data_IF_885853073500
#
_entry.id   IF_885853073500
#
_cell.length_a   1.000
_cell.length_b   1.000
_cell.length_c   1.000
_cell.angle_alpha   90.00
_cell.angle_beta   90.00
_cell.angle_gamma   90.00
#
_symmetry.space_group_name_H-M   'P 1'
#
loop_
_entity.id
_entity.type
_entity.pdbx_description
1 polymer ?
#
# COMPACT_ATOMS: atom_id res chain seq x y z
N UNK A 1 15.08 14.31 -80.13
CA UNK A 1 16.42 13.05 -79.83
C UNK A 1 16.65 12.40 -78.37
N UNK A 2 15.85 11.73 -77.87
CA UNK A 2 16.08 11.19 -76.36
C UNK A 2 17.08 10.22 -76.49
N UNK A 3 18.26 10.06 -75.38
CA UNK A 3 18.23 9.20 -74.69
C UNK A 3 17.38 8.63 -73.61
N UNK A 4 17.70 7.54 -73.22
CA UNK A 4 18.24 6.41 -73.58
C UNK A 4 18.32 4.95 -72.50
N UNK A 5 17.12 4.24 -72.08
CA UNK A 5 16.90 3.55 -71.21
C UNK A 5 17.78 2.90 -70.20
N UNK A 6 17.58 2.64 -68.79
CA UNK A 6 17.99 1.30 -68.66
C UNK A 6 17.24 0.85 -67.03
N UNK A 7 16.05 0.01 -67.16
CA UNK A 7 15.03 -0.48 -65.93
C UNK A 7 16.32 -0.76 -64.69
N UNK A 8 15.26 -0.79 -63.63
CA UNK A 8 14.77 -2.10 -63.27
C UNK A 8 14.59 -1.89 -61.56
N UNK A 9 13.22 -2.24 -61.48
CA UNK A 9 13.29 -2.94 -60.41
C UNK A 9 12.12 -2.29 -59.06
N UNK A 10 10.64 -2.23 -58.55
CA UNK A 10 10.09 -2.53 -58.12
C UNK A 10 10.42 -3.21 -56.59
N UNK A 11 10.61 -3.31 -55.47
CA UNK A 11 10.45 -3.99 -53.95
C UNK A 11 9.51 -2.82 -53.71
N UNK A 12 8.68 -3.62 -53.54
CA UNK A 12 7.30 -3.80 -52.20
C UNK A 12 8.25 -4.37 -50.85
N UNK A 13 8.33 -3.25 -49.90
CA UNK A 13 8.95 -3.71 -48.25
C UNK A 13 8.36 -3.14 -47.35
N UNK A 14 6.82 -3.25 -46.92
CA UNK A 14 6.41 -3.44 -45.83
C UNK A 14 6.99 -3.91 -45.01
N UNK A 15 7.43 -2.97 -44.36
CA UNK A 15 8.14 -3.19 -42.73
C UNK A 15 7.39 -2.31 -41.67
N UNK A 16 6.14 -3.11 -41.37
CA UNK A 16 5.44 -2.40 -39.84
C UNK A 16 7.06 -2.69 -38.93
N UNK A 17 7.10 -1.36 -38.73
CA UNK A 17 8.06 -1.16 -37.18
C UNK A 17 7.07 -1.46 -36.30
N UNK A 18 6.98 -2.50 -35.85
CA UNK A 18 6.18 -2.88 -34.53
C UNK A 18 6.62 -2.29 -33.19
N UNK A 19 6.11 -1.09 -33.21
CA UNK A 19 5.42 -1.18 -31.65
C UNK A 19 6.21 -1.78 -30.66
N UNK A 20 7.79 -1.70 -30.09
CA UNK A 20 8.10 -1.75 -29.12
C UNK A 20 9.43 -1.14 -28.51
N UNK A 21 8.51 -0.10 -28.33
CA UNK A 21 9.20 1.23 -26.97
C UNK A 21 9.35 0.50 -25.76
N UNK A 22 9.61 -0.83 -25.29
CA UNK A 22 9.86 -1.57 -24.32
C UNK A 22 10.58 -0.29 -23.16
N UNK A 23 10.47 0.31 -22.20
CA UNK A 23 10.75 0.68 -21.29
C UNK A 23 11.91 0.13 -20.75
N UNK A 24 13.21 0.35 -21.16
CA UNK A 24 14.48 0.04 -20.78
C UNK A 24 15.16 1.04 -19.41
N UNK A 25 13.93 1.12 -18.89
CA UNK A 25 14.55 1.49 -17.50
C UNK A 25 15.05 0.20 -16.67
N UNK A 26 16.28 -0.10 -15.96
CA UNK A 26 16.29 -0.82 -15.37
C UNK A 26 14.97 -1.35 -14.50
N UNK A 27 14.66 -2.60 -14.54
CA UNK A 27 13.56 -3.50 -13.11
C UNK A 27 13.63 -2.24 -11.99
N UNK A 28 14.83 -2.22 -11.04
CA UNK A 28 14.62 -1.52 -10.09
C UNK A 28 14.08 -0.31 -9.95
N UNK A 29 14.12 0.53 -11.23
CA UNK A 29 13.87 2.08 -11.30
C UNK A 29 12.47 1.77 -11.38
N UNK A 30 12.34 1.19 -12.48
CA UNK A 30 10.19 1.20 -12.72
C UNK A 30 9.99 0.77 -11.56
N UNK A 31 10.38 0.32 -10.66
CA UNK A 31 9.43 -0.48 -9.12
C UNK A 31 9.51 0.66 -8.62
N UNK A 32 10.70 1.73 -8.01
CA UNK A 32 10.72 3.30 -7.25
C UNK A 32 9.53 3.69 -7.92
N UNK A 33 9.34 4.24 -9.56
CA UNK A 33 8.43 4.89 -9.97
C UNK A 33 6.73 4.35 -9.73
N UNK A 34 7.07 2.99 -10.27
CA UNK A 34 5.39 2.55 -9.65
C UNK A 34 4.98 2.64 -8.12
N UNK A 35 5.64 2.72 -7.10
CA UNK A 35 5.44 3.33 -5.43
C UNK A 35 5.28 4.57 -5.57
N UNK A 36 5.86 5.58 -6.31
CA UNK A 36 5.49 6.99 -6.24
C UNK A 36 4.41 7.50 -6.98
N UNK A 37 4.19 6.57 -8.00
CA UNK A 37 2.89 6.62 -8.70
C UNK A 37 1.77 6.18 -8.29
N UNK A 38 1.75 5.22 -7.05
CA UNK A 38 1.13 4.52 -5.98
C UNK A 38 0.93 5.45 -4.98
N UNK A 39 2.10 6.26 -4.35
CA UNK A 39 1.87 6.71 -3.36
C UNK A 39 0.79 8.20 -3.94
N UNK A 40 0.98 8.95 -5.31
CA UNK A 40 0.03 9.60 -5.84
C UNK A 40 -1.27 9.36 -5.39
N UNK A 41 -1.68 8.13 -6.29
CA UNK A 41 -2.75 7.40 -6.65
C UNK A 41 -3.59 8.04 -5.23
N UNK A 42 -3.13 7.10 -4.32
CA UNK A 42 -3.84 7.48 -2.97
C UNK A 42 -4.09 8.64 -2.20
N UNK A 43 -2.92 9.60 -2.60
CA UNK A 43 -3.30 10.79 -1.88
C UNK A 43 -4.70 11.15 -2.84
N UNK A 44 -4.64 10.68 -4.23
CA UNK A 44 -5.69 11.23 -4.79
C UNK A 44 -6.71 10.98 -4.31
N UNK A 45 -6.84 9.71 -4.06
CA UNK A 45 -8.50 9.04 -3.21
C UNK A 45 -8.45 9.37 -1.58
N UNK A 46 -7.44 10.41 -1.35
CA UNK A 46 -8.06 11.32 -0.61
C UNK A 46 -7.14 10.38 1.27
N UNK A 47 -6.09 9.39 0.87
CA UNK A 47 -5.96 8.55 1.20
C UNK A 47 -4.07 9.33 2.49
N UNK A 48 -4.32 9.06 3.80
CA UNK A 48 -2.74 9.93 4.56
C UNK A 48 -1.67 8.88 3.91
N UNK A 49 -1.14 9.47 2.83
CA UNK A 49 0.32 8.61 2.81
C UNK A 49 1.34 9.40 3.83
N UNK A 50 1.63 8.67 4.18
CA UNK A 50 2.98 8.65 5.73
C UNK A 50 4.49 8.11 5.59
N UNK A 51 4.59 7.27 4.39
CA UNK A 51 5.91 6.86 4.06
C UNK A 51 6.83 7.92 3.65
N UNK A 52 7.99 8.55 3.80
CA UNK A 52 8.42 9.09 3.11
C UNK A 52 10.02 8.65 2.86
N UNK A 53 10.58 7.54 2.73
CA UNK A 53 11.30 6.59 2.39
C UNK A 53 11.08 5.06 2.11
N UNK A 54 11.76 5.04 0.84
CA UNK A 54 11.48 3.67 0.13
C UNK A 54 12.76 3.15 -0.12
N UNK A 55 12.92 1.84 0.33
CA UNK A 55 14.70 0.79 0.58
C UNK A 55 13.81 -0.34 -0.67
N UNK A 56 15.09 -0.07 -2.02
CA UNK A 56 14.91 -1.44 -2.41
C UNK A 56 16.22 -2.25 -2.56
N UNK A 57 16.06 -3.29 -2.89
CA UNK A 57 17.61 -4.16 -3.09
C UNK A 57 17.71 -4.39 -4.69
N UNK A 58 18.88 -3.91 -5.02
CA UNK A 58 19.72 -3.73 -6.42
C UNK A 58 20.93 -4.51 -6.64
N UNK A 59 21.18 -5.87 -7.22
CA UNK A 59 22.21 -6.67 -7.19
C UNK A 59 23.09 -6.63 -5.77
N UNK A 60 22.05 -7.23 -4.78
CA UNK A 60 22.39 -7.34 -3.73
C UNK A 60 22.98 -6.21 -2.71
N UNK A 61 23.09 -4.69 -2.93
CA UNK A 61 23.04 -3.64 -2.51
C UNK A 61 21.71 -2.60 -2.08
N UNK A 62 21.26 -2.05 -0.64
CA UNK A 62 20.01 -1.33 -0.37
C UNK A 62 20.26 -0.06 -1.18
N UNK A 63 19.03 0.21 -1.62
CA UNK A 63 18.85 1.77 -2.62
C UNK A 63 17.74 2.14 -1.82
N UNK A 64 18.25 3.30 -1.18
CA UNK A 64 17.09 4.18 0.23
C UNK A 64 16.72 5.50 -0.45
N UNK A 65 15.86 5.65 -1.39
CA UNK A 65 15.67 7.01 -2.13
C UNK A 65 14.14 7.77 -1.01
N UNK A 66 13.97 9.11 -1.12
CA UNK A 66 12.68 9.72 -0.53
C UNK A 66 11.52 9.49 -1.62
N UNK A 67 10.50 9.19 -1.10
CA UNK A 67 9.13 8.80 -1.64
C UNK A 67 8.86 10.51 -2.53
N UNK A 68 7.60 10.14 -2.69
CA UNK A 68 6.93 11.66 -3.52
C UNK A 68 6.83 12.80 -2.41
N UNK A 69 6.34 12.16 -0.93
CA UNK A 69 5.94 12.57 -0.34
C UNK A 69 7.20 13.04 0.74
N UNK A 70 8.11 12.43 0.76
CA UNK A 70 9.29 12.65 1.14
C UNK A 70 10.43 13.88 0.53
N UNK A 71 10.26 13.72 -0.93
CA UNK A 71 10.96 15.25 -1.60
C UNK A 71 9.86 16.09 -1.13
N UNK A 72 8.52 16.28 -0.88
CA UNK A 72 8.25 17.94 -0.70
C UNK A 72 8.37 17.84 0.75
N UNK A 73 8.16 16.83 1.45
CA UNK A 73 9.10 17.45 2.85
C UNK A 73 10.44 17.87 2.60
N UNK A 74 11.04 17.56 2.02
CA UNK A 74 12.50 17.98 1.90
C UNK A 74 12.49 19.44 1.20
N UNK A 75 11.83 19.53 0.58
CA UNK A 75 11.55 20.86 -0.71
C UNK A 75 11.18 21.78 0.32
N UNK A 76 10.12 21.26 1.54
CA UNK A 76 9.97 21.83 2.49
C UNK A 76 10.67 22.66 3.19
N UNK A 77 11.55 22.06 4.34
CA UNK A 77 12.57 22.21 4.97
C UNK A 77 13.83 23.29 4.33
N UNK A 78 13.92 22.87 3.08
CA UNK A 78 14.83 23.86 2.13
C UNK A 78 14.26 25.07 2.43
N UNK A 79 12.89 25.01 1.92
CA UNK A 79 12.35 26.78 1.94
C UNK A 79 12.73 27.73 0.45
N UNK A 80 12.10 28.56 0.38
CA UNK A 80 13.24 29.86 -0.57
C UNK A 80 13.08 28.81 -2.02
N UNK A 81 12.03 28.09 -2.34
CA UNK A 81 11.87 27.27 -3.55
C UNK A 81 10.50 27.89 -4.17
N UNK A 82 10.57 28.41 -5.51
CA UNK A 82 9.62 28.62 -6.14
C UNK A 82 9.13 27.45 -7.49
N UNK A 83 8.02 27.95 -7.36
CA UNK A 83 7.51 27.23 -8.95
C UNK A 83 7.27 28.56 -10.39
N UNK A 84 7.78 28.40 -10.94
CA UNK A 84 8.18 29.52 -12.14
C UNK A 84 7.05 29.34 -12.95
N UNK A 85 7.03 27.61 -13.48
CA UNK A 85 6.22 27.53 -14.89
C UNK A 85 5.72 25.88 -14.69
N UNK A 86 4.48 25.69 -15.03
CA UNK A 86 4.10 24.36 -15.15
C UNK A 86 3.75 24.62 -16.67
N UNK A 87 4.06 23.50 -17.41
CA UNK A 87 3.73 23.09 -18.99
C UNK A 87 3.32 21.79 -18.98
N UNK A 88 2.09 21.57 -19.30
CA UNK A 88 1.64 20.07 -19.60
C UNK A 88 1.61 20.02 -21.75
N UNK A 89 1.84 18.98 -21.92
CA UNK A 89 1.46 18.42 -23.62
C UNK A 89 0.94 16.86 -23.58
N UNK A 90 0.08 16.84 -24.36
CA UNK A 90 -0.87 15.88 -24.46
C UNK A 90 -0.44 15.07 -25.96
N UNK A 91 0.00 14.03 -25.56
CA UNK A 91 0.00 12.99 -26.78
C UNK A 91 -1.27 12.08 -26.95
N UNK A 92 -1.53 11.43 -27.95
CA UNK A 92 -2.36 10.01 -28.16
C UNK A 92 -2.30 8.93 -26.67
N UNK A 93 -1.11 9.01 -26.20
CA UNK A 93 -0.56 8.08 -25.40
C UNK A 93 0.14 8.52 -23.75
N UNK A 94 0.27 9.31 -24.20
CA UNK A 94 0.91 9.82 -22.45
C UNK A 94 0.60 11.41 -22.80
N UNK A 95 0.89 11.75 -21.33
CA UNK A 95 0.79 13.41 -20.75
C UNK A 95 2.06 13.20 -20.28
N UNK A 96 2.82 14.66 -21.14
CA UNK A 96 4.16 14.95 -20.10
C UNK A 96 3.86 16.07 -19.70
N UNK A 97 4.64 16.45 -18.46
CA UNK A 97 4.93 17.71 -17.97
C UNK A 97 6.07 18.06 -17.75
N UNK A 98 6.17 19.37 -17.81
CA UNK A 98 7.38 19.74 -17.13
C UNK A 98 7.24 21.30 -16.39
N UNK A 99 7.93 20.94 -15.81
CA UNK A 99 8.10 22.11 -14.31
C UNK A 99 9.23 22.62 -14.37
N UNK A 100 9.31 24.04 -14.27
CA UNK A 100 10.37 24.84 -13.74
C UNK A 100 10.36 25.45 -12.36
N UNK A 101 11.55 25.33 -11.88
CA UNK A 101 11.97 25.11 -10.44
C UNK A 101 12.92 26.71 -9.72
N UNK A 102 12.53 27.66 -9.40
CA UNK A 102 14.25 28.30 -8.52
C UNK A 102 13.76 27.86 -7.14
N UNK A 103 15.17 27.84 -6.73
CA UNK A 103 16.40 28.18 -5.67
C UNK A 103 16.39 29.77 -5.10
N UNK A 104 15.31 30.43 -4.01
CA UNK A 104 15.74 31.94 -4.32
C UNK A 104 17.13 32.13 -3.76
N UNK A 105 17.63 31.42 -2.62
CA UNK A 105 18.54 31.23 -2.24
C UNK A 105 19.81 31.09 -2.79
N UNK A 106 20.05 30.30 -3.52
CA UNK A 106 21.02 29.85 -4.55
C UNK A 106 20.83 30.25 -5.84
N UNK A 107 19.92 31.21 -5.96
CA UNK A 107 19.51 31.74 -7.47
C UNK A 107 19.70 30.79 -8.81
N UNK A 108 19.25 30.08 -8.77
CA UNK A 108 19.18 28.33 -9.83
C UNK A 108 18.05 28.18 -9.84
N UNK A 109 18.18 27.95 -11.19
CA UNK A 109 16.96 27.42 -11.91
C UNK A 109 17.46 25.96 -12.55
N UNK A 110 15.82 25.53 -12.03
CA UNK A 110 16.08 23.60 -12.83
C UNK A 110 14.65 23.52 -13.48
N UNK A 111 15.12 22.25 -13.99
CA UNK A 111 13.72 22.06 -14.85
C UNK A 111 13.36 20.62 -14.61
N UNK A 112 12.60 20.04 -14.04
CA UNK A 112 11.86 18.81 -13.47
C UNK A 112 10.96 18.48 -15.03
N UNK A 113 11.59 16.95 -15.59
CA UNK A 113 10.32 16.80 -16.88
C UNK A 113 9.95 14.87 -16.27
N UNK A 114 8.73 14.50 -16.48
CA UNK A 114 7.88 13.53 -16.90
C UNK A 114 6.87 13.37 -17.19
N UNK A 115 6.70 12.06 -17.86
CA UNK A 115 5.78 11.37 -18.47
C UNK A 115 4.79 10.57 -17.61
N UNK A 116 3.33 10.09 -17.96
CA UNK A 116 2.39 9.20 -17.53
C UNK A 116 1.54 8.98 -18.59
N UNK A 117 1.13 7.48 -18.70
CA UNK A 117 0.27 6.67 -19.71
C UNK A 117 -1.29 7.41 -19.58
N UNK A 118 -1.85 7.60 -19.86
CA UNK A 118 -3.18 8.30 -20.29
C UNK A 118 -4.41 7.48 -19.65
N UNK A 119 -3.59 6.23 -19.92
CA UNK A 119 -4.44 5.37 -19.24
C UNK A 119 -4.74 4.79 -17.84
N UNK A 120 -3.68 5.58 -17.31
CA UNK A 120 -3.53 5.40 -15.83
C UNK A 120 -4.72 5.99 -14.70
N UNK A 121 -5.17 5.95 -13.81
CA UNK A 121 -5.72 6.94 -13.03
C UNK A 121 -5.49 8.54 -12.62
N UNK A 122 -5.32 9.58 -12.89
CA UNK A 122 -4.63 10.61 -12.63
C UNK A 122 -4.02 11.30 -13.11
N UNK A 123 -3.34 10.60 -14.77
CA UNK A 123 -2.68 10.69 -15.15
C UNK A 123 -2.22 11.84 -15.69
N UNK A 124 -2.83 12.96 -15.42
CA UNK A 124 -2.36 14.17 -15.14
C UNK A 124 -1.48 14.76 -13.84
N UNK A 125 -2.29 14.23 -13.41
CA UNK A 125 -1.75 14.48 -11.54
C UNK A 125 -0.62 14.37 -11.34
N UNK A 126 -0.25 12.87 -11.85
CA UNK A 126 0.91 11.99 -11.97
C UNK A 126 2.25 12.28 -12.58
N UNK A 127 2.01 12.65 -13.87
CA UNK A 127 2.49 13.47 -14.38
C UNK A 127 3.40 14.66 -14.14
N UNK A 128 2.49 15.32 -13.50
CA UNK A 128 3.01 17.41 -12.89
C UNK A 128 3.76 16.63 -11.01
N UNK A 129 2.79 16.12 -10.72
CA UNK A 129 3.56 15.21 -9.86
C UNK A 129 5.01 14.98 -9.66
N UNK A 130 4.81 13.92 -10.47
CA UNK A 130 6.50 13.66 -10.73
C UNK A 130 7.48 14.10 -11.62
N UNK A 131 7.31 15.17 -12.28
CA UNK A 131 7.77 16.68 -12.46
C UNK A 131 8.46 17.46 -11.73
N UNK A 132 7.64 17.63 -10.49
CA UNK A 132 7.95 18.48 -9.88
C UNK A 132 8.92 17.78 -8.43
N UNK A 133 9.07 16.67 -8.39
CA UNK A 133 9.26 15.30 -7.50
C UNK A 133 10.91 15.98 -8.40
N UNK A 134 11.34 15.56 -9.07
CA UNK A 134 12.27 15.67 -10.36
C UNK A 134 13.10 17.06 -10.44
N UNK A 135 12.25 17.89 -10.05
CA UNK A 135 12.56 19.25 -9.76
C UNK A 135 13.15 19.61 -8.42
N UNK A 136 12.24 19.48 -7.74
CA UNK A 136 13.00 19.46 -6.24
C UNK A 136 14.40 18.65 -5.45
N UNK A 137 14.58 17.09 -6.39
CA UNK A 137 15.75 16.38 -6.40
C UNK A 137 16.58 17.26 -6.81
N UNK A 138 16.68 18.37 -7.81
CA UNK A 138 17.94 18.87 -8.46
C UNK A 138 18.26 20.27 -7.71
N UNK A 139 16.91 20.44 -6.86
CA UNK A 139 17.23 21.73 -6.11
C UNK A 139 18.20 21.17 -4.92
N UNK A 140 17.67 20.26 -4.09
CA UNK A 140 18.33 19.36 -2.97
C UNK A 140 19.54 18.82 -3.01
N UNK A 141 20.39 19.83 -2.42
CA UNK A 141 22.01 18.80 -2.43
C UNK A 141 21.59 17.32 -1.38
N UNK A 142 22.44 16.74 -2.41
CA UNK A 142 22.42 15.12 -1.61
C UNK A 142 22.78 14.57 -0.68
N UNK A 143 23.54 15.30 0.34
CA UNK A 143 24.22 15.24 1.64
C UNK A 143 22.59 15.39 2.73
N UNK A 144 21.80 16.78 2.24
CA UNK A 144 20.37 17.13 2.67
C UNK A 144 19.56 15.77 2.88
N UNK A 145 19.21 15.13 1.17
CA UNK A 145 18.41 14.56 1.18
C UNK A 145 19.08 12.81 2.23
N UNK A 146 20.31 12.43 2.36
CA UNK A 146 20.92 11.44 3.03
C UNK A 146 20.48 11.17 4.28
N UNK A 147 20.85 13.23 5.02
CA UNK A 147 20.48 13.43 6.57
C UNK A 147 18.65 13.34 6.73
N UNK A 148 18.25 13.39 5.43
CA UNK A 148 16.72 13.38 5.95
C UNK A 148 16.03 12.35 5.74
N UNK A 149 16.43 11.16 5.25
CA UNK A 149 16.42 9.99 4.72
C UNK A 149 17.16 9.24 6.41
N UNK A 150 18.13 9.41 7.01
CA UNK A 150 18.85 9.11 8.42
C UNK A 150 18.15 9.30 9.22
N UNK A 151 17.11 10.79 9.63
CA UNK A 151 16.56 11.09 10.01
C UNK A 151 14.91 10.32 10.31
N UNK A 152 14.62 10.18 8.98
CA UNK A 152 13.06 9.55 8.92
C UNK A 152 13.23 7.87 9.10
N UNK A 153 14.35 7.10 8.95
CA UNK A 153 14.36 5.79 9.61
C UNK A 153 15.04 5.86 11.07
N UNK A 154 15.55 6.80 11.36
CA UNK A 154 16.08 6.89 12.54
C UNK A 154 14.27 7.16 13.50
N UNK A 155 13.46 7.96 13.38
CA UNK A 155 12.20 8.38 13.70
C UNK A 155 11.58 7.21 13.41
N UNK A 156 11.50 6.38 12.48
CA UNK A 156 10.90 5.32 12.31
C UNK A 156 11.26 3.90 13.26
N UNK A 157 12.22 3.72 13.47
CA UNK A 157 13.23 2.63 14.39
C UNK A 157 12.68 3.53 15.81
N UNK A 158 12.64 4.85 16.11
CA UNK A 158 12.01 5.04 17.35
C UNK A 158 10.85 4.94 18.10
N UNK A 159 10.25 5.34 16.44
CA UNK A 159 8.38 4.96 16.93
C UNK A 159 8.13 2.80 17.11
N UNK A 160 8.61 2.44 16.46
CA UNK A 160 8.83 0.69 16.52
C UNK A 160 9.61 0.47 17.82
N UNK A 161 10.87 1.33 18.46
CA UNK A 161 11.44 1.13 19.94
C UNK A 161 10.57 1.55 21.43
N UNK A 162 9.80 2.82 20.78
CA UNK A 162 9.07 3.20 21.71
C UNK A 162 7.76 2.31 21.91
N UNK A 163 7.16 2.17 20.98
CA UNK A 163 6.11 0.30 20.86
C UNK A 163 6.90 -0.80 21.63
N UNK A 164 8.47 -1.21 22.32
CA UNK A 164 9.10 -1.92 22.68
C UNK A 164 10.06 -1.39 23.95
N UNK A 165 9.30 -0.38 24.36
CA UNK A 165 10.01 0.21 26.08
C UNK A 165 9.34 -1.19 27.01
N UNK A 166 10.13 -1.26 28.41
CA UNK A 166 10.25 -3.02 28.76
C UNK A 166 9.49 -2.40 29.81
N UNK A 167 8.01 -3.25 29.39
CA UNK A 167 7.31 -3.57 30.54
C UNK A 167 8.19 -5.04 31.41
N UNK A 168 8.05 -4.85 33.02
CA UNK A 168 8.59 -5.18 34.17
C UNK A 168 8.28 -7.09 33.56
N UNK A 169 9.01 -7.42 33.76
CA UNK A 169 9.23 -9.03 33.69
C UNK A 169 7.96 -10.13 33.90
N UNK A 170 7.37 -10.15 33.21
CA UNK A 170 6.71 -11.76 33.61
C UNK A 170 7.34 -12.59 32.51
N UNK A 171 7.35 -13.76 32.57
CA UNK A 171 7.95 -14.86 32.43
C UNK A 171 7.37 -15.78 31.11
N UNK A 172 8.27 -15.59 30.16
CA UNK A 172 8.87 -16.44 28.59
C UNK A 172 8.02 -17.67 29.14
N UNK A 173 7.97 -18.59 28.24
CA UNK A 173 8.10 -19.05 27.19
C UNK A 173 6.63 -19.53 25.90
N UNK A 174 7.10 -19.87 24.91
CA UNK A 174 7.94 -19.29 23.91
C UNK A 174 7.50 -19.19 22.36
N UNK A 175 8.09 -18.23 21.40
CA UNK A 175 8.06 -17.91 19.99
C UNK A 175 6.60 -18.70 19.04
N UNK A 176 6.33 -17.69 18.71
CA UNK A 176 5.54 -17.84 17.46
C UNK A 176 5.47 -16.42 16.21
N UNK A 177 5.87 -16.62 15.13
CA UNK A 177 5.69 -15.36 14.42
C UNK A 177 4.53 -15.23 13.76
N UNK A 178 3.44 -14.10 13.80
CA UNK A 178 2.25 -14.09 12.62
C UNK A 178 2.56 -12.49 12.79
N UNK A 179 2.84 -12.19 11.35
CA UNK A 179 2.62 -10.76 11.08
C UNK A 179 1.11 -10.55 10.43
N UNK A 180 0.10 -9.76 11.25
CA UNK A 180 -0.89 -9.51 11.47
C UNK A 180 -0.72 -8.30 11.52
N UNK A 181 -1.21 -7.14 10.37
CA UNK A 181 -1.89 -6.10 10.56
C UNK A 181 -2.67 -5.39 10.93
N UNK A 182 -3.83 -6.23 11.66
CA UNK A 182 -4.89 -5.75 12.18
C UNK A 182 -4.86 -5.69 13.69
N UNK A 183 -5.40 -4.42 14.25
CA UNK A 183 -5.74 -4.26 15.66
C UNK A 183 -6.73 -4.85 16.42
N UNK A 184 -5.80 -5.64 17.01
CA UNK A 184 -6.79 -6.64 18.30
C UNK A 184 -6.94 -5.62 20.06
N UNK A 185 -7.16 -4.74 19.89
CA UNK A 185 -7.44 -3.48 20.50
C UNK A 185 -9.10 -3.29 20.94
N UNK A 186 -9.52 -3.44 21.70
CA UNK A 186 -11.23 -3.60 21.68
C UNK A 186 -11.26 -2.12 22.18
N UNK A 187 -10.77 -1.30 22.48
CA UNK A 187 -10.89 0.11 23.38
C UNK A 187 -10.37 0.99 22.61
N UNK A 188 -10.34 1.58 21.82
CA UNK A 188 -9.88 2.14 20.83
C UNK A 188 -11.54 2.79 19.77
N UNK A 189 -11.82 3.95 19.35
CA UNK A 189 -12.35 4.48 18.58
C UNK A 189 -12.50 3.84 17.24
N UNK A 190 -13.16 3.78 16.22
CA UNK A 190 -13.45 3.22 14.76
C UNK A 190 -12.52 4.74 14.46
N UNK A 191 -11.61 4.16 13.92
CA UNK A 191 -10.51 5.52 12.81
C UNK A 191 -10.37 5.41 11.79
N UNK A 192 -10.44 6.28 10.75
CA UNK A 192 -10.70 5.65 8.71
C UNK A 192 -9.13 4.62 9.11
N UNK A 193 -8.10 4.71 9.85
CA UNK A 193 -7.06 3.93 9.56
C UNK A 193 -7.43 2.06 10.04
N UNK A 194 -8.56 1.86 10.44
CA UNK A 194 -9.08 0.79 11.23
C UNK A 194 -10.46 0.74 11.72
N UNK A 195 -11.51 0.52 10.41
CA UNK A 195 -13.27 0.73 10.47
C UNK A 195 -13.62 -0.66 11.31
N UNK A 196 -14.21 -0.72 11.84
CA UNK A 196 -14.93 -1.21 13.02
C UNK A 196 -16.44 -1.91 12.50
N UNK A 197 -17.11 -2.96 12.52
CA UNK A 197 -17.96 -3.30 12.22
C UNK A 197 -18.48 -4.33 13.29
N UNK A 198 -19.61 -4.24 13.97
CA UNK A 198 -20.21 -4.58 14.83
C UNK A 198 -20.77 -6.05 14.18
N UNK A 199 -20.36 -6.80 15.06
CA UNK A 199 -20.65 -8.69 14.87
C UNK A 199 -21.88 -8.76 15.31
N UNK A 200 -22.33 -9.24 14.98
CA UNK A 200 -24.46 -8.96 15.09
C UNK A 200 -24.91 -10.35 15.07
N UNK A 201 -25.56 -11.01 15.51
CA UNK A 201 -26.25 -12.39 15.89
C UNK A 201 -27.58 -12.00 15.90
N UNK A 202 -28.37 -12.34 15.06
CA UNK A 202 -30.06 -11.69 14.77
C UNK A 202 -29.81 -9.65 15.58
N UNK A 203 -30.73 -9.55 16.56
CA UNK A 203 -30.79 -8.38 17.51
C UNK A 203 -29.51 -8.26 18.72
N UNK A 204 -28.87 -8.71 18.08
CA UNK A 204 -27.69 -9.51 19.27
C UNK A 204 -26.03 -8.97 18.97
N UNK A 205 -25.15 -7.74 19.81
CA UNK A 205 -24.11 -7.46 19.42
C UNK A 205 -23.30 -8.62 20.30
N UNK A 206 -22.41 -9.22 19.38
CA UNK A 206 -21.69 -10.33 19.75
C UNK A 206 -20.71 -10.14 20.13
N UNK A 207 -19.77 -9.40 19.66
CA UNK A 207 -18.12 -9.02 19.51
C UNK A 207 -18.26 -7.69 18.27
N UNK A 208 -16.86 -7.65 17.37
CA UNK A 208 -16.50 -6.51 16.27
C UNK A 208 -15.73 -7.07 15.40
N UNK A 209 -15.83 -7.00 14.28
CA UNK A 209 -14.96 -6.89 13.15
C UNK A 209 -14.16 -5.71 12.56
N UNK A 210 -12.29 -5.35 13.36
CA UNK A 210 -11.62 -5.17 12.80
C UNK A 210 -11.08 -5.52 11.79
N UNK A 211 -11.36 -4.20 10.68
CA UNK A 211 -10.34 -4.51 9.57
C UNK A 211 -9.07 -3.63 9.08
N UNK A 212 -7.99 -4.14 8.35
CA UNK A 212 -7.09 -3.40 7.97
C UNK A 212 -7.17 -2.37 7.39
N UNK A 213 -6.55 -1.72 7.20
CA UNK A 213 -6.80 0.13 6.30
C UNK A 213 -6.82 -0.51 4.99
N UNK A 214 -5.60 -1.56 4.38
CA UNK A 214 -5.81 -2.12 3.45
C UNK A 214 -7.18 -3.12 3.24
N UNK A 215 -8.16 -3.16 3.74
CA UNK A 215 -9.20 -3.94 3.64
C UNK A 215 -9.01 -5.54 3.22
N UNK A 216 -7.70 -5.87 3.48
CA UNK A 216 -7.14 -7.20 3.04
C UNK A 216 -7.03 -8.52 4.28
N UNK A 217 -7.42 -7.80 5.18
CA UNK A 217 -7.28 -8.60 6.92
C UNK A 217 -7.98 -8.35 7.11
N UNK A 218 -8.87 -8.81 8.55
CA UNK A 218 -9.73 -8.78 9.10
C UNK A 218 -9.56 -9.26 10.36
N UNK A 219 -10.25 -8.90 11.87
CA UNK A 219 -9.32 -9.75 13.23
C UNK A 219 -10.84 -9.38 13.25
N UNK A 220 -11.53 -10.72 13.81
CA UNK A 220 -12.90 -11.26 14.36
C UNK A 220 -12.88 -11.29 16.02
N UNK A 221 -13.62 -10.47 16.76
CA UNK A 221 -13.16 -10.39 18.61
C UNK A 221 -14.18 -10.45 18.75
N UNK A 222 -14.66 -11.75 20.15
CA UNK A 222 -16.06 -12.06 20.49
C UNK A 222 -15.83 -11.06 21.94
N UNK A 223 -17.23 -10.81 22.19
CA UNK A 223 -17.24 -10.20 23.32
C UNK A 223 -18.12 -10.71 24.42
N UNK A 224 -17.97 -11.96 24.66
CA UNK A 224 -17.85 -12.37 25.23
C UNK A 224 -16.86 -14.15 25.54
N UNK A 225 -16.99 -14.69 26.52
CA UNK A 225 -16.06 -15.95 26.60
C UNK A 225 -16.18 -17.57 25.72
N UNK A 226 -15.40 -17.19 24.40
CA UNK A 226 -15.55 -18.25 23.12
C UNK A 226 -14.73 -19.30 23.25
N UNK A 227 -15.45 -20.49 23.82
CA UNK A 227 -14.24 -21.57 24.04
C UNK A 227 -13.70 -22.01 22.75
N UNK A 228 -12.45 -22.07 22.22
CA UNK A 228 -12.06 -22.29 21.05
C UNK A 228 -12.27 -24.21 20.56
N UNK A 229 -12.68 -24.52 21.56
CA UNK A 229 -13.13 -25.88 21.22
C UNK A 229 -14.61 -26.10 21.07
N UNK A 230 -15.02 -24.98 21.06
CA UNK A 230 -16.68 -25.71 21.07
C UNK A 230 -17.01 -25.76 20.01
N UNK A 231 -18.47 -26.82 19.93
CA UNK A 231 -19.12 -27.35 18.58
C UNK A 231 -19.28 -26.18 17.48
N UNK A 232 -19.95 -24.80 18.05
CA UNK A 232 -20.07 -23.49 17.14
C UNK A 232 -18.71 -23.08 16.19
N UNK A 233 -17.27 -22.84 17.18
CA UNK A 233 -16.25 -23.09 16.56
C UNK A 233 -15.68 -23.85 15.51
N UNK A 234 -15.83 -25.23 16.05
CA UNK A 234 -15.14 -26.52 14.93
C UNK A 234 -16.64 -26.06 13.81
N UNK A 235 -17.46 -26.04 14.03
CA UNK A 235 -18.25 -25.97 12.53
C UNK A 235 -17.70 -24.18 11.84
N UNK A 236 -17.63 -23.60 12.33
CA UNK A 236 -17.02 -22.42 11.53
C UNK A 236 -15.15 -22.50 10.98
N UNK A 237 -14.63 -23.68 11.38
CA UNK A 237 -13.47 -23.61 10.89
C UNK A 237 -13.90 -24.93 10.03
N UNK A 238 -14.36 -25.85 10.11
CA UNK A 238 -14.43 -26.94 9.18
C UNK A 238 -15.84 -26.79 8.06
N UNK A 239 -16.69 -25.88 7.90
CA UNK A 239 -17.98 -25.88 7.16
C UNK A 239 -17.42 -24.71 6.45
N UNK A 240 -16.94 -23.18 6.81
CA UNK A 240 -17.04 -22.00 6.24
C UNK A 240 -15.38 -21.65 6.13
N UNK A 241 -14.29 -21.97 7.15
CA UNK A 241 -13.11 -21.47 6.78
C UNK A 241 -12.25 -21.94 5.83
N UNK A 242 -12.61 -23.88 6.31
CA UNK A 242 -12.11 -24.35 5.25
C UNK A 242 -12.36 -24.81 3.78
N UNK A 243 -13.61 -24.88 3.70
CA UNK A 243 -14.21 -24.51 2.08
C UNK A 243 -13.22 -22.90 1.56
N UNK A 244 -13.57 -21.92 2.23
CA UNK A 244 -13.14 -20.91 1.82
C UNK A 244 -11.74 -20.69 0.89
N UNK A 245 -10.80 -21.63 2.00
CA UNK A 245 -9.41 -22.10 1.81
C UNK A 245 -9.06 -22.55 0.67
N UNK A 246 -10.02 -24.00 0.56
CA UNK A 246 -9.94 -24.83 -0.46
C UNK A 246 -10.57 -24.52 -1.83
N UNK A 247 -11.22 -23.28 -2.18
CA UNK A 247 -11.63 -22.36 -3.16
C UNK A 247 -10.71 -21.50 -3.66
N UNK A 248 -10.15 -20.72 -2.38
CA UNK A 248 -9.15 -19.43 -2.65
C UNK A 248 -7.76 -19.92 -1.59
N UNK A 249 -6.83 -20.70 -2.26
CA UNK A 249 -5.78 -21.07 -1.71
C UNK A 249 -4.88 -19.96 -1.14
N UNK A 250 -4.75 -18.70 -1.52
CA UNK A 250 -4.45 -17.35 -0.71
C UNK A 250 -4.89 -16.94 0.33
N UNK A 251 -6.47 -17.42 1.13
CA UNK A 251 -7.17 -17.24 1.65
C UNK A 251 -6.27 -18.20 3.14
N UNK A 252 -5.55 -17.59 4.09
CA UNK A 252 -5.19 -17.90 5.60
C UNK A 252 -6.10 -16.93 6.27
N UNK A 253 -6.67 -18.06 7.50
CA UNK A 253 -7.14 -17.82 8.74
C UNK A 253 -6.76 -18.46 9.60
N UNK A 254 -6.63 -18.25 10.94
CA UNK A 254 -5.67 -18.63 11.96
C UNK A 254 -6.62 -17.79 13.24
N UNK A 255 -6.58 -18.69 14.47
CA UNK A 255 -7.26 -18.29 15.82
C UNK A 255 -6.04 -17.86 16.79
N UNK A 256 -6.20 -16.73 17.00
CA UNK A 256 -5.81 -16.58 18.65
C UNK A 256 -6.78 -16.73 19.80
N UNK A 257 -5.81 -18.14 20.39
CA UNK A 257 -6.26 -18.74 21.60
C UNK A 257 -5.43 -18.32 22.78
N UNK A 258 -6.26 -18.13 24.02
CA UNK A 258 -5.82 -18.24 25.79
C UNK A 258 -6.28 -18.51 26.38
N UNK A 259 -5.99 -19.74 27.22
CA UNK A 259 -6.16 -20.64 27.93
C UNK A 259 -7.85 -21.56 27.59
N UNK A 260 -7.78 -21.77 26.31
CA UNK A 260 -8.83 -22.06 25.74
C UNK A 260 -9.99 -21.20 25.14
N UNK A 261 -9.73 -19.90 25.05
CA UNK A 261 -10.45 -18.91 24.72
C UNK A 261 -10.09 -18.66 23.78
N UNK A 262 -11.14 -18.13 22.86
CA UNK A 262 -10.77 -17.36 22.04
C UNK A 262 -10.77 -15.79 21.67
N UNK A 263 -9.93 -15.28 21.70
CA UNK A 263 -9.46 -13.92 21.75
C UNK A 263 -9.72 -12.94 20.57
N UNK A 264 -9.52 -13.82 19.56
CA UNK A 264 -9.34 -12.76 17.96
C UNK A 264 -9.21 -14.31 16.89
N UNK A 265 -10.33 -13.96 15.45
CA UNK A 265 -9.90 -15.02 15.00
C UNK A 265 -9.91 -14.13 13.37
N UNK A 266 -8.47 -14.47 12.89
CA UNK A 266 -7.41 -13.32 11.86
C UNK A 266 -8.26 -14.04 10.57
N UNK A 267 -8.20 -13.22 9.54
CA UNK A 267 -8.31 -13.73 8.41
C UNK A 267 -7.92 -12.92 7.15
N UNK A 268 -7.44 -13.10 6.03
CA UNK A 268 -6.84 -12.74 5.08
C UNK A 268 -6.67 -13.64 3.82
N UNK A 269 -6.32 -12.81 2.35
CA UNK A 269 -7.09 -11.71 1.71
C UNK A 269 -8.45 -11.41 2.01
N UNK A 270 -8.89 -10.35 2.32
CA UNK A 270 -10.29 -10.22 2.05
C UNK A 270 -10.23 -9.40 0.48
N UNK A 271 -11.44 -9.75 -0.11
CA UNK A 271 -11.80 -8.89 -1.48
C UNK A 271 -12.19 -7.50 -1.35
N UNK A 272 -11.46 -6.39 -2.20
CA UNK A 272 -11.93 -5.22 -2.70
C UNK A 272 -13.01 -4.68 -2.49
N UNK A 273 -13.72 -5.81 -2.69
CA UNK A 273 -15.14 -5.35 -2.96
C UNK A 273 -16.16 -5.88 -1.63
N UNK A 274 -15.60 -6.72 -0.69
CA UNK A 274 -16.02 -6.71 0.54
C UNK A 274 -17.06 -7.52 0.98
N UNK A 275 -17.03 -8.59 -0.28
CA UNK A 275 -18.14 -9.89 -0.76
C UNK A 275 -17.86 -10.79 0.78
N UNK A 276 -16.34 -10.91 0.60
CA UNK A 276 -15.71 -12.22 1.58
C UNK A 276 -16.19 -11.38 3.04
N UNK A 277 -15.66 -10.26 3.36
CA UNK A 277 -16.18 -9.91 4.58
C UNK A 277 -17.84 -10.06 5.00
N UNK A 278 -19.02 -9.77 3.51
CA UNK A 278 -20.42 -10.08 4.17
C UNK A 278 -20.43 -11.41 4.46
N UNK A 279 -19.65 -11.85 3.82
CA UNK A 279 -19.91 -13.83 4.01
C UNK A 279 -19.60 -14.55 5.17
N UNK A 280 -18.20 -13.74 6.33
CA UNK A 280 -17.67 -14.21 7.08
C UNK A 280 -18.61 -13.27 8.50
N UNK A 281 -19.17 -11.99 8.37
CA UNK A 281 -19.80 -11.65 9.48
C UNK A 281 -20.84 -12.17 9.79
N UNK A 282 -21.86 -12.88 8.96
CA UNK A 282 -23.01 -13.58 9.80
C UNK A 282 -22.51 -15.06 10.40
N UNK A 283 -22.13 -15.70 9.74
CA UNK A 283 -21.41 -17.21 10.24
C UNK A 283 -20.30 -17.19 11.33
N UNK A 284 -19.24 -15.84 11.13
CA UNK A 284 -18.80 -15.69 12.71
C UNK A 284 -19.41 -15.17 14.10
N UNK A 285 -20.42 -14.15 13.67
CA UNK A 285 -21.40 -13.71 14.85
C UNK A 285 -22.34 -14.63 15.53
N UNK A 286 -22.95 -15.66 14.17
CA UNK A 286 -23.70 -17.07 14.82
C UNK A 286 -22.74 -17.90 15.84
N UNK A 287 -21.74 -18.23 15.44
CA UNK A 287 -20.62 -19.04 16.49
C UNK A 287 -20.14 -18.80 17.57
N UNK A 288 -19.84 -17.09 17.55
CA UNK A 288 -19.43 -16.42 18.92
C UNK A 288 -20.91 -16.25 19.60
N UNK A 289 -21.83 -15.77 19.23
CA UNK A 289 -23.34 -16.02 19.74
C UNK A 289 -23.88 -17.06 20.28
N UNK A 290 -23.31 -17.90 19.67
CA UNK A 290 -24.10 -19.95 19.99
C UNK A 290 -22.77 -20.28 20.83
N UNK A 291 -21.46 -19.90 21.22
CA UNK A 291 -20.61 -20.84 21.99
C UNK A 291 -20.92 -19.51 23.19
N UNK A 292 -21.38 -18.54 23.48
CA UNK A 292 -22.01 -17.56 24.43
C UNK A 292 -22.65 -18.22 25.11
N UNK A 293 -23.57 -18.81 24.60
CA UNK A 293 -24.87 -19.10 25.21
C UNK A 293 -25.17 -20.04 25.90
N UNK A 294 -25.94 -20.13 27.05
CA UNK A 294 -25.71 -20.79 28.56
C UNK A 294 -26.01 -21.84 27.73
N UNK A 295 -25.38 -23.04 28.25
CA UNK A 295 -26.42 -24.57 27.59
C UNK A 295 -26.98 -24.57 28.49
N UNK A 296 -28.34 -24.60 28.19
CA UNK A 296 -30.09 -24.97 28.55
C UNK A 296 -29.55 -26.56 29.26
N UNK A 297 -29.32 -26.64 30.30
CA UNK A 297 -29.93 -28.24 30.48
C UNK A 297 -31.01 -28.61 30.55
#
# INVERSE_FOLDING_TARGET
MSPGESSRQKSSGTSDIEDTAADSRSEPYTELDHRDEEQIQQEMTGEIVKEFVHTIKIDGRQITHLSIVGTREAGRRRGNIEILDVKTEETTEEIRALVKMRDLENRIDVLGASAADKKKPFAYTLAVNKAERNAVNKLIPAKLIATLIEEFLKRQRSLRTESEAPKAPEEQPPAQQETWHVSTSRNLPATEDSPQYPLADKDKIVGQANISRSHQEAAFLPDGKVLYESGPVGFLRSKILEPIKAKHPQFEFEFKVVDGIVEALFVKPLDPEGTRLGELLGPVGWAYSKATEPVKQ
#
